data_IF_506502191492
#
_entry.id   IF_506502191492
#
_cell.length_a   1.000
_cell.length_b   1.000
_cell.length_c   1.000
_cell.angle_alpha   90.00
_cell.angle_beta   90.00
_cell.angle_gamma   90.00
#
_symmetry.space_group_name_H-M   'P 1'
#
loop_
_entity.id
_entity.type
_entity.pdbx_description
1 polymer ?
#
# COMPACT_ATOMS: atom_id res chain seq x y z
N UNK A 1 -4.30 11.85 -1.48
CA UNK A 1 -2.93 11.64 -2.36
C UNK A 1 -3.50 10.93 -3.60
N UNK A 2 -2.98 11.88 -4.68
CA UNK A 2 -3.66 11.87 -6.36
C UNK A 2 -2.69 10.54 -6.49
N UNK A 3 -2.66 9.54 -7.49
CA UNK A 3 -2.39 8.58 -8.08
C UNK A 3 -0.87 9.08 -9.00
N UNK A 4 -1.02 10.01 -9.83
CA UNK A 4 -0.21 10.96 -10.39
C UNK A 4 1.48 10.75 -9.04
N UNK A 5 0.88 11.80 -8.42
CA UNK A 5 1.77 11.54 -7.10
C UNK A 5 2.43 10.49 -6.69
N UNK A 6 1.57 9.14 -6.42
CA UNK A 6 2.24 7.86 -6.22
C UNK A 6 2.82 7.20 -6.75
N UNK A 7 2.34 7.45 -8.21
CA UNK A 7 2.75 6.56 -9.72
C UNK A 7 4.75 7.08 -9.39
N UNK A 8 5.10 8.10 -8.70
CA UNK A 8 6.37 8.60 -8.98
C UNK A 8 7.45 8.50 -8.23
N UNK A 9 6.71 7.61 -6.65
CA UNK A 9 7.13 7.00 -5.80
C UNK A 9 7.88 5.95 -5.96
N UNK A 10 9.86 6.04 -5.74
CA UNK A 10 10.37 4.94 -6.07
C UNK A 10 10.19 3.35 -4.54
N UNK A 11 9.68 3.88 -3.80
CA UNK A 11 9.86 3.33 -2.44
C UNK A 11 8.24 3.59 -2.00
N UNK A 12 8.04 2.53 -1.53
CA UNK A 12 6.66 2.52 -0.43
C UNK A 12 6.58 2.15 0.66
N UNK A 13 6.68 2.90 1.86
CA UNK A 13 7.14 2.60 3.32
C UNK A 13 5.54 2.53 3.68
N UNK A 14 5.43 0.99 3.92
CA UNK A 14 4.37 0.51 4.81
C UNK A 14 4.38 0.76 6.62
N UNK A 15 3.76 1.56 7.38
CA UNK A 15 3.98 2.00 8.39
C UNK A 15 2.77 1.19 9.32
N UNK A 16 3.19 1.20 10.67
CA UNK A 16 2.00 0.69 11.62
C UNK A 16 2.37 1.89 12.84
N UNK A 17 1.42 2.64 13.60
CA UNK A 17 1.90 3.64 14.35
C UNK A 17 2.96 4.53 14.37
N UNK A 18 3.40 4.71 12.67
CA UNK A 18 4.18 5.88 12.23
C UNK A 18 5.42 5.09 11.85
N UNK A 19 5.97 3.65 12.55
CA UNK A 19 6.99 2.65 12.48
C UNK A 19 6.83 1.67 11.15
N UNK A 20 7.97 2.20 10.08
CA UNK A 20 7.70 1.60 9.27
C UNK A 20 8.24 -0.47 9.13
N UNK A 21 7.15 -1.05 8.92
CA UNK A 21 7.01 -2.46 8.72
C UNK A 21 7.01 -3.23 7.97
N UNK A 22 7.15 -2.46 6.23
CA UNK A 22 6.94 -3.01 5.01
C UNK A 22 7.98 -2.16 4.08
N UNK A 23 8.88 -2.13 3.29
CA UNK A 23 9.43 -1.34 1.98
C UNK A 23 9.11 -1.89 0.62
N UNK A 24 8.38 -1.78 0.11
CA UNK A 24 7.80 -2.01 -1.02
C UNK A 24 8.47 -1.29 -2.33
N UNK A 25 7.87 -1.63 -3.71
CA UNK A 25 8.18 -1.25 -4.75
C UNK A 25 7.12 -1.67 -5.41
N UNK A 26 5.65 -0.34 -5.79
CA UNK A 26 5.09 -0.67 -7.08
C UNK A 26 5.34 -0.79 -8.12
N UNK A 27 4.70 -2.09 -9.03
CA UNK A 27 4.78 -2.64 -10.12
C UNK A 27 3.88 -1.91 -11.19
N UNK A 28 2.68 -2.45 -10.11
CA UNK A 28 1.53 -1.51 -10.87
C UNK A 28 0.24 -0.85 -9.50
N UNK A 29 -0.22 -0.11 -10.23
CA UNK A 29 -1.49 0.97 -9.06
C UNK A 29 -2.91 0.34 -9.58
N UNK A 30 -3.65 -0.13 -8.93
CA UNK A 30 -4.67 -0.06 -9.21
C UNK A 30 -6.45 0.41 -8.31
N UNK A 31 -7.27 0.33 -8.75
CA UNK A 31 -8.07 0.79 -8.50
C UNK A 31 -8.61 -0.45 -6.95
N UNK A 32 -9.07 0.20 -5.93
CA UNK A 32 -9.49 -0.98 -4.69
C UNK A 32 -10.71 -1.18 -4.90
N UNK A 33 -10.62 -2.64 -5.76
CA UNK A 33 -11.90 -3.28 -6.29
C UNK A 33 -11.89 -4.92 -5.77
N UNK A 34 -13.05 -5.27 -5.72
CA UNK A 34 -13.26 -6.90 -5.53
C UNK A 34 -12.73 -7.48 -6.51
N UNK A 35 -12.35 -6.87 -7.78
CA UNK A 35 -11.52 -8.03 -8.75
C UNK A 35 -10.54 -7.78 -8.68
N UNK A 36 -9.66 -6.87 -8.41
CA UNK A 36 -8.48 -6.27 -8.81
C UNK A 36 -7.69 -7.22 -7.19
N UNK A 37 -8.49 -6.71 -5.81
CA UNK A 37 -7.84 -7.09 -4.71
C UNK A 37 -8.85 -8.26 -3.75
N UNK A 38 -9.30 -9.57 -4.46
CA UNK A 38 -10.28 -10.53 -4.29
C UNK A 38 -9.50 -11.32 -2.87
N UNK A 39 -8.23 -11.08 -3.10
CA UNK A 39 -8.15 -11.87 -1.18
C UNK A 39 -8.32 -11.13 -0.30
N UNK A 40 -8.84 -10.08 -0.46
CA UNK A 40 -9.43 -9.40 0.69
C UNK A 40 -10.68 -10.05 1.08
N UNK A 41 -10.21 -10.34 2.81
CA UNK A 41 -11.98 -11.27 3.37
C UNK A 41 -13.06 -9.98 3.15
N UNK A 42 -12.52 -8.62 3.29
CA UNK A 42 -13.96 -7.76 4.24
C UNK A 42 -14.94 -7.76 2.89
N UNK A 43 -14.28 -7.78 1.77
CA UNK A 43 -15.81 -7.79 0.84
C UNK A 43 -16.54 -8.57 0.95
N UNK A 44 -16.31 -9.40 1.77
CA UNK A 44 -17.76 -10.82 2.06
C UNK A 44 -18.19 -10.73 3.40
N UNK A 45 -17.88 -10.10 4.00
CA UNK A 45 -17.77 -9.90 5.67
C UNK A 45 -18.42 -8.16 6.18
N UNK A 46 -17.92 -7.24 5.16
CA UNK A 46 -18.29 -5.97 5.41
C UNK A 46 -19.18 -5.07 4.31
N UNK A 47 -20.54 -5.13 4.22
CA UNK A 47 -20.92 -4.31 3.16
C UNK A 47 -20.75 -2.65 2.68
N UNK A 48 -20.33 -2.60 3.92
CA UNK A 48 -19.86 -0.52 3.50
C UNK A 48 -18.46 -0.58 3.07
N UNK A 49 -17.52 -1.91 3.19
CA UNK A 49 -16.30 -1.97 3.00
C UNK A 49 -16.26 -1.47 1.61
N UNK A 50 -17.01 -1.90 0.70
CA UNK A 50 -16.56 -1.57 -1.15
C UNK A 50 -17.20 -0.10 -1.20
N UNK A 51 -17.82 0.60 -0.72
CA UNK A 51 -18.30 1.79 -0.60
C UNK A 51 -17.14 2.63 -0.42
N UNK A 52 -16.39 2.71 0.63
CA UNK A 52 -15.16 3.12 1.02
C UNK A 52 -14.06 2.81 0.43
N UNK A 53 -13.82 1.62 0.07
CA UNK A 53 -12.74 1.45 -0.79
C UNK A 53 -12.81 2.01 -2.76
N UNK A 54 -14.09 2.43 -3.08
CA UNK A 54 -14.27 2.42 -4.47
C UNK A 54 -13.33 4.07 -5.06
N UNK A 55 -12.67 4.75 -3.84
CA UNK A 55 -12.22 6.10 -3.97
C UNK A 55 -11.08 5.69 -3.79
N UNK A 56 -10.06 4.78 -3.44
CA UNK A 56 -8.85 4.39 -2.91
C UNK A 56 -8.14 3.39 -3.90
N UNK A 57 -6.84 3.58 -3.40
CA UNK A 57 -5.95 3.16 -4.71
C UNK A 57 -4.92 1.85 -3.91
N UNK A 58 -4.60 0.17 -4.22
CA UNK A 58 -3.82 -0.36 -3.95
C UNK A 58 -2.86 -0.47 -5.07
N UNK A 59 -1.89 -1.30 -4.84
CA UNK A 59 -0.66 -1.39 -5.36
C UNK A 59 -0.32 -3.18 -5.60
N UNK A 60 0.12 -3.78 -6.61
CA UNK A 60 1.32 -4.89 -6.93
C UNK A 60 2.29 -4.68 -7.33
N UNK A 61 2.96 -5.16 -6.51
CA UNK A 61 4.15 -5.19 -5.99
C UNK A 61 5.13 -5.84 -5.59
N UNK A 62 6.36 -5.76 -5.08
CA UNK A 62 7.17 -6.65 -4.46
C UNK A 62 7.96 -6.02 -3.61
N UNK A 63 8.89 -6.68 -2.53
CA UNK A 63 10.08 -6.04 -1.12
C UNK A 63 10.83 -5.54 -1.94
N UNK A 64 10.82 -4.26 -1.28
CA UNK A 64 12.41 -3.37 -1.62
C UNK A 64 13.65 -4.42 -2.32
N UNK A 65 14.85 -4.35 -2.64
CA UNK A 65 15.93 -5.06 -1.99
C UNK A 65 16.35 -5.21 -1.11
N UNK A 66 17.11 -5.90 -0.14
CA UNK A 66 17.48 -5.69 1.25
C UNK A 66 18.24 -4.81 1.59
N UNK A 67 19.08 -3.90 0.43
CA UNK A 67 20.01 -2.56 1.11
C UNK A 67 18.82 -1.98 1.55
N UNK A 68 18.28 -1.52 0.55
CA UNK A 68 17.05 -0.29 1.16
C UNK A 68 16.24 -0.26 1.82
N UNK A 69 15.59 -1.74 1.77
CA UNK A 69 14.54 -2.70 2.99
C UNK A 69 15.36 -1.96 4.43
N UNK A 70 16.69 -2.34 4.69
CA UNK A 70 17.28 -2.20 5.71
C UNK A 70 17.68 -0.52 6.29
N UNK A 71 17.54 0.23 5.28
CA UNK A 71 17.86 1.49 5.72
C UNK A 71 16.62 2.44 6.02
N UNK A 72 14.98 1.89 6.03
CA UNK A 72 13.70 2.63 6.58
C UNK A 72 12.66 1.39 7.52
N UNK A 73 14.04 0.00 7.44
CA UNK A 73 13.00 -1.15 8.10
C UNK A 73 13.08 -0.51 9.49
N UNK A 74 11.81 -0.28 10.80
CA UNK A 74 11.75 0.03 11.90
C UNK A 74 12.02 1.11 12.17
N UNK A 75 12.35 2.06 11.48
CA UNK A 75 12.54 3.53 11.58
C UNK A 75 11.19 4.58 11.73
N UNK A 76 10.83 5.09 12.57
CA UNK A 76 9.62 6.54 13.31
C UNK A 76 9.82 7.09 11.70
N UNK A 77 8.60 7.47 11.37
CA UNK A 77 8.31 8.43 10.31
C UNK A 77 8.10 9.90 11.59
N UNK A 78 8.84 10.96 10.76
CA UNK A 78 8.50 12.27 11.95
C UNK A 78 7.22 12.99 11.36
N UNK A 79 6.59 13.28 12.13
CA UNK A 79 5.79 13.94 12.47
C UNK A 79 5.42 15.07 11.64
#
# INVERSE_FOLDING_TARGET
VSLERASKAEVILATVKGIVRGVYVADEWLKSTRDNFPEMRQWDEDDEFEATQSSRFGFRGRAASPEITQLYLGKKIPD
#
